data_IF_055182135851
#
_entry.id   IF_055182135851
#
_cell.length_a   1.000
_cell.length_b   1.000
_cell.length_c   1.000
_cell.angle_alpha   90.00
_cell.angle_beta   90.00
_cell.angle_gamma   90.00
#
_symmetry.space_group_name_H-M   'P 1'
#
loop_
_entity.id
_entity.type
_entity.pdbx_description
1 polymer ?
#
# COMPACT_ATOMS: atom_id res chain seq x y z
N UNK A 1 11.39 2.20 -14.92
CA UNK A 1 11.25 2.95 -15.58
C UNK A 1 10.42 2.95 -16.46
N UNK A 2 9.93 4.44 -16.96
CA UNK A 2 8.82 5.19 -17.89
C UNK A 2 9.34 5.75 -18.76
N UNK A 3 9.13 5.34 -19.75
CA UNK A 3 9.56 5.70 -21.27
C UNK A 3 11.32 5.98 -21.24
N UNK A 4 12.27 4.49 -20.56
CA UNK A 4 13.36 4.74 -20.43
C UNK A 4 13.96 5.41 -19.51
N UNK A 5 13.26 6.17 -18.38
CA UNK A 5 13.78 6.83 -17.46
C UNK A 5 13.53 6.50 -15.91
N UNK A 6 14.44 6.51 -15.19
CA UNK A 6 13.97 6.59 -13.99
C UNK A 6 12.83 7.34 -13.49
N UNK A 7 12.54 7.17 -12.47
CA UNK A 7 11.05 7.56 -12.13
C UNK A 7 11.25 6.72 -10.29
N UNK A 8 10.68 7.96 -9.37
CA UNK A 8 9.77 7.59 -7.95
C UNK A 8 8.56 7.02 -8.63
N UNK A 9 8.26 6.01 -7.99
CA UNK A 9 6.72 5.41 -7.73
C UNK A 9 6.15 7.16 -6.83
N UNK A 10 4.64 6.83 -7.44
CA UNK A 10 3.65 7.70 -7.25
C UNK A 10 3.22 7.20 -5.92
N UNK A 11 2.35 7.92 -4.90
CA UNK A 11 1.83 7.35 -3.81
C UNK A 11 1.16 6.00 -4.14
N UNK A 12 0.12 6.11 -5.08
CA UNK A 12 -0.53 5.30 -5.62
C UNK A 12 0.27 4.20 -6.23
N UNK A 13 1.01 4.30 -6.43
CA UNK A 13 2.14 2.91 -7.03
C UNK A 13 2.85 2.37 -5.57
N UNK A 14 3.24 3.26 -4.75
CA UNK A 14 3.71 2.48 -3.54
C UNK A 14 2.57 1.91 -2.75
N UNK A 15 1.57 2.29 -2.62
CA UNK A 15 0.73 1.75 -1.96
C UNK A 15 -0.27 0.13 -2.42
N UNK A 16 0.03 0.52 -4.15
CA UNK A 16 -0.49 -0.76 -5.07
C UNK A 16 0.71 -1.95 -4.70
N UNK A 17 2.15 -1.29 -4.60
CA UNK A 17 3.26 -2.16 -4.43
C UNK A 17 3.54 -3.00 -2.81
N UNK A 18 2.92 -1.83 -1.68
CA UNK A 18 2.17 -2.84 -0.15
C UNK A 18 0.89 -3.89 -0.70
N UNK A 19 0.38 -4.02 -1.55
CA UNK A 19 -0.92 -5.15 -2.00
C UNK A 19 -2.07 -4.20 -1.16
N UNK A 20 -2.26 -2.49 -1.01
CA UNK A 20 -3.21 -2.19 -0.46
C UNK A 20 -4.08 -2.07 -2.00
N UNK A 21 -5.63 -2.57 -1.56
CA UNK A 21 -6.70 -1.87 -2.86
C UNK A 21 -6.67 -0.49 -2.95
N UNK A 22 -7.34 0.12 -4.12
CA UNK A 22 -6.92 1.49 -4.86
C UNK A 22 -8.41 2.39 -4.14
N UNK A 23 -9.12 1.13 -3.43
CA UNK A 23 -10.30 1.96 -2.34
C UNK A 23 -9.72 2.89 -1.07
N UNK A 24 -8.70 1.96 -0.77
CA UNK A 24 -8.10 2.86 0.55
C UNK A 24 -7.23 3.71 0.20
N UNK A 25 -7.08 3.59 -0.57
CA UNK A 25 -6.01 4.99 -1.19
C UNK A 25 -6.76 6.25 -1.34
N UNK A 26 -7.82 6.00 -1.96
CA UNK A 26 -8.69 6.61 -2.37
C UNK A 26 -9.48 7.81 -1.27
N UNK A 27 -9.83 6.66 -0.30
CA UNK A 27 -10.27 7.34 0.67
C UNK A 27 -9.21 8.34 1.26
N UNK A 28 -8.20 7.63 1.81
CA UNK A 28 -7.22 8.17 2.52
C UNK A 28 -6.86 9.84 1.35
N UNK A 29 -6.67 9.55 0.13
CA UNK A 29 -6.53 10.64 -0.34
C UNK A 29 -7.27 11.93 -0.25
N UNK A 30 -8.40 11.71 0.51
CA UNK A 30 -9.00 12.50 0.39
C UNK A 30 -8.95 13.15 1.81
N UNK A 31 -8.04 12.94 2.42
CA UNK A 31 -8.18 13.71 3.90
C UNK A 31 -7.05 13.95 4.34
N UNK A 32 -5.55 13.65 3.91
CA UNK A 32 -4.05 13.06 3.95
C UNK A 32 -2.94 13.95 2.52
N UNK A 33 -2.29 14.29 3.32
CA UNK A 33 -0.89 15.12 2.18
C UNK A 33 -0.79 13.98 1.34
N UNK A 34 0.32 13.98 0.49
CA UNK A 34 1.18 13.22 -0.44
C UNK A 34 2.16 12.47 0.28
N UNK A 35 2.82 13.24 1.27
CA UNK A 35 3.79 13.16 1.86
C UNK A 35 3.79 12.17 3.27
N UNK A 36 1.94 12.27 3.65
CA UNK A 36 1.51 11.00 4.66
C UNK A 36 1.09 10.26 4.14
N UNK A 37 0.53 9.80 2.39
CA UNK A 37 0.55 8.94 1.79
C UNK A 37 1.96 8.00 1.49
N UNK A 38 2.80 8.26 0.63
CA UNK A 38 3.89 8.15 1.30
C UNK A 38 4.30 7.00 2.07
N UNK A 39 4.41 8.05 3.49
CA UNK A 39 4.56 8.00 4.81
C UNK A 39 3.86 6.35 5.59
N UNK A 40 2.50 6.44 5.20
CA UNK A 40 1.60 5.04 5.17
C UNK A 40 1.78 3.96 4.14
N UNK A 41 2.39 4.14 3.35
CA UNK A 41 3.23 3.03 2.58
C UNK A 41 4.45 2.71 2.79
N UNK A 42 5.40 3.27 3.68
CA UNK A 42 6.88 2.79 3.66
C UNK A 42 6.51 2.61 5.37
N UNK A 43 5.32 3.08 6.40
CA UNK A 43 5.24 2.26 7.49
C UNK A 43 4.39 1.38 7.94
N UNK A 44 3.39 1.07 6.79
CA UNK A 44 2.60 -0.15 7.35
C UNK A 44 3.23 -1.27 6.67
N UNK A 45 2.47 -2.73 7.32
CA UNK A 45 3.13 -4.07 6.33
C UNK A 45 2.32 -4.42 5.34
N UNK A 46 2.96 -5.06 4.46
CA UNK A 46 2.86 -5.57 2.82
C UNK A 46 1.68 -6.47 3.46
N UNK A 47 0.37 -6.31 2.60
CA UNK A 47 -1.12 -6.83 2.70
C UNK A 47 -0.36 -8.56 2.92
N UNK A 48 0.50 -8.99 1.87
CA UNK A 48 0.09 -10.63 1.77
C UNK A 48 0.88 -11.39 2.99
N UNK A 49 1.72 -10.36 3.42
CA UNK A 49 2.12 -10.64 4.99
C UNK A 49 1.90 -10.73 6.23
N UNK A 50 0.62 -9.63 5.98
CA UNK A 50 -0.48 -9.17 7.08
C UNK A 50 -1.09 -10.44 7.13
N UNK A 51 -2.00 -11.16 5.89
CA UNK A 51 -2.01 -12.51 5.72
C UNK A 51 -2.29 -13.27 6.25
N UNK A 52 -0.84 -13.63 5.60
CA UNK A 52 0.24 -15.18 6.17
C UNK A 52 0.48 -14.98 7.83
N UNK A 53 0.47 -13.82 8.31
CA UNK A 53 1.14 -14.41 9.52
C UNK A 53 -0.47 -14.33 10.08
N UNK A 54 -1.70 -13.77 9.80
CA UNK A 54 -3.14 -14.18 10.52
C UNK A 54 -3.60 -15.56 10.03
N UNK A 55 -3.69 -16.07 8.89
CA UNK A 55 -3.41 -17.40 9.13
C UNK A 55 -2.74 -18.57 10.20
N UNK A 56 -1.97 -18.02 10.16
CA UNK A 56 -0.74 -19.43 11.16
C UNK A 56 -1.26 -18.65 12.72
N UNK A 57 -2.18 -17.67 13.01
CA UNK A 57 -2.80 -17.53 14.13
C UNK A 57 -3.51 -18.24 14.25
N UNK A 58 -4.55 -18.51 13.06
CA UNK A 58 -5.82 -18.97 13.13
C UNK A 58 -6.85 -17.78 12.61
N UNK A 59 -6.73 -16.78 12.39
CA UNK A 59 -8.10 -16.22 11.50
C UNK A 59 -7.57 -16.45 10.23
N UNK A 60 -9.25 -17.28 9.84
CA UNK A 60 -9.28 -17.00 8.45
C UNK A 60 -9.72 -16.05 7.79
N UNK A 61 -9.95 -15.27 6.58
CA UNK A 61 -10.50 -14.63 5.28
C UNK A 61 -12.04 -15.67 5.40
N UNK A 62 -12.84 -14.39 5.53
CA UNK A 62 -14.27 -15.05 4.94
C UNK A 62 -14.20 -14.83 3.31
#
# INVERSE_FOLDING_TARGET
MRNGKLYWLTERESWRLQGIPDQYFDRAKEVTSPNQLYAQAGNGLTVNIARFIGERMGYEED
#
